data_IF_295170958956
#
_entry.id   IF_295170958956
#
_cell.length_a   1.000
_cell.length_b   1.000
_cell.length_c   1.000
_cell.angle_alpha   90.00
_cell.angle_beta   90.00
_cell.angle_gamma   90.00
#
_symmetry.space_group_name_H-M   'P 1'
#
loop_
_entity.id
_entity.type
_entity.pdbx_description
1 polymer ?
#
# COMPACT_ATOMS: atom_id res chain seq x y z
N UNK A 1 -5.09 4.25 -6.96
CA UNK A 1 -4.98 3.85 -5.27
C UNK A 1 -4.07 4.19 -4.02
N UNK A 2 -3.80 4.79 -3.53
CA UNK A 2 -2.83 5.10 -2.68
C UNK A 2 -2.91 4.27 -1.43
N UNK A 3 -1.61 3.56 -1.42
CA UNK A 3 -1.41 2.69 -0.13
C UNK A 3 -1.20 3.35 1.23
N UNK A 4 -2.23 3.49 2.04
CA UNK A 4 -2.05 4.67 3.21
C UNK A 4 -1.49 3.56 4.30
N UNK A 5 -0.45 3.35 4.19
CA UNK A 5 -0.41 2.66 6.07
C UNK A 5 -0.21 3.91 7.01
N UNK A 6 -0.21 4.97 6.82
CA UNK A 6 -0.54 5.64 7.93
C UNK A 6 -2.12 5.77 8.69
N UNK A 7 -3.07 4.87 8.32
CA UNK A 7 -4.27 4.88 8.56
C UNK A 7 -4.13 3.71 9.74
N UNK A 8 -3.05 3.00 9.56
CA UNK A 8 -2.94 1.79 10.16
C UNK A 8 -2.29 1.82 11.50
N UNK A 9 -1.12 2.89 11.24
CA UNK A 9 -0.54 3.58 12.56
C UNK A 9 -1.12 4.95 13.47
N UNK A 10 -2.16 4.85 12.62
CA UNK A 10 -2.99 6.55 13.24
C UNK A 10 -3.25 5.88 14.38
N UNK A 11 -2.81 5.81 15.61
CA UNK A 11 -3.52 5.85 17.30
C UNK A 11 -2.02 5.60 18.27
N UNK A 12 -2.75 6.41 19.08
CA UNK A 12 -1.34 6.43 20.27
C UNK A 12 -1.14 4.73 21.35
N UNK A 13 -1.82 3.89 20.03
CA UNK A 13 -1.72 2.70 20.81
C UNK A 13 -0.60 1.79 19.57
N UNK A 14 -0.62 1.96 18.97
CA UNK A 14 0.91 1.06 18.07
C UNK A 14 2.20 1.63 18.52
N UNK A 15 2.10 3.08 18.69
CA UNK A 15 3.97 3.48 19.46
C UNK A 15 4.05 3.22 20.75
N UNK A 16 2.60 2.94 21.99
CA UNK A 16 2.88 2.18 22.93
C UNK A 16 3.33 1.27 22.97
N UNK A 17 2.46 -0.15 21.85
CA UNK A 17 2.61 -1.02 21.79
C UNK A 17 4.05 -1.83 21.04
N UNK A 18 4.79 -0.54 20.41
CA UNK A 18 6.17 -0.85 19.95
C UNK A 18 7.32 -0.20 21.14
N UNK A 19 6.81 0.85 22.07
CA UNK A 19 7.80 1.14 23.12
C UNK A 19 7.73 -0.28 24.12
N UNK A 20 6.73 -0.53 24.17
CA UNK A 20 6.63 -1.79 25.43
C UNK A 20 7.22 -3.36 25.11
N UNK A 21 7.57 -3.27 23.67
CA UNK A 21 8.35 -4.36 22.78
C UNK A 21 6.92 -5.87 23.13
N UNK A 22 6.33 -5.39 23.46
CA UNK A 22 5.07 -6.68 23.52
C UNK A 22 4.58 -7.21 21.83
N UNK A 23 5.17 -7.93 21.41
CA UNK A 23 4.79 -8.92 20.13
C UNK A 23 3.36 -9.30 19.91
N UNK A 24 2.76 -9.70 21.07
CA UNK A 24 1.63 -10.25 20.69
C UNK A 24 0.44 -9.26 20.86
N UNK A 25 0.59 -8.12 21.31
CA UNK A 25 -0.03 -7.29 21.35
C UNK A 25 -0.50 -5.95 19.99
N UNK A 26 0.82 -6.41 19.80
CA UNK A 26 1.14 -5.48 18.34
C UNK A 26 0.77 -6.96 16.99
N UNK A 27 0.25 -7.90 17.34
CA UNK A 27 -0.15 -9.07 16.59
C UNK A 27 -1.24 -8.81 16.55
N UNK A 28 -2.36 -8.95 18.16
CA UNK A 28 -3.68 -8.67 17.87
C UNK A 28 -4.20 -7.93 17.55
N UNK A 29 -3.28 -6.59 17.49
CA UNK A 29 -4.04 -5.28 16.26
C UNK A 29 -4.35 -5.50 14.61
N UNK A 30 -2.55 -5.66 14.59
CA UNK A 30 -2.34 -5.99 13.02
C UNK A 30 -3.43 -7.52 11.95
N UNK A 31 -3.85 -8.20 12.77
CA UNK A 31 -4.23 -9.26 12.23
C UNK A 31 -5.53 -8.89 11.71
N UNK A 32 -6.51 -8.51 12.61
CA UNK A 32 -7.58 -7.84 11.81
C UNK A 32 -7.92 -6.65 10.98
N UNK A 33 -6.78 -5.76 11.35
CA UNK A 33 -6.39 -5.10 9.91
C UNK A 33 -6.01 -5.28 8.58
N UNK A 34 -5.28 -7.13 8.48
CA UNK A 34 -4.94 -7.19 7.24
C UNK A 34 -5.81 -7.62 6.82
N UNK A 35 -6.44 -8.58 7.42
CA UNK A 35 -8.13 -9.15 6.89
C UNK A 35 -9.09 -8.58 6.65
N UNK A 36 -9.10 -6.54 7.31
CA UNK A 36 -10.25 -5.49 6.51
C UNK A 36 -9.83 -4.96 5.20
N UNK A 37 -8.37 -5.10 5.42
CA UNK A 37 -7.77 -4.61 3.96
C UNK A 37 -7.51 -5.58 3.14
N UNK A 38 -7.48 -7.09 3.35
CA UNK A 38 -7.03 -7.72 2.15
C UNK A 38 -5.42 -7.70 2.10
N UNK A 39 -4.82 -7.34 2.74
CA UNK A 39 -3.31 -6.87 2.60
C UNK A 39 -2.80 -8.64 2.48
N UNK A 40 -1.71 -8.38 1.85
CA UNK A 40 -1.21 -9.88 1.24
C UNK A 40 0.38 -9.74 2.78
N UNK A 41 0.66 -8.77 3.37
CA UNK A 41 1.58 -8.51 3.77
C UNK A 41 1.54 -7.81 4.75
N UNK A 42 1.89 -7.31 5.88
CA UNK A 42 2.61 -6.72 7.32
C UNK A 42 3.75 -6.62 7.65
N UNK A 43 4.17 -5.57 7.58
CA UNK A 43 5.94 -6.14 8.10
C UNK A 43 5.90 -4.65 9.51
N UNK A 44 6.19 -5.00 10.80
CA UNK A 44 6.96 -3.86 11.36
C UNK A 44 8.27 -3.96 11.54
N UNK A 45 8.94 -2.99 11.82
CA UNK A 45 10.66 -2.68 11.80
C UNK A 45 10.20 -1.90 13.34
N UNK A 46 11.58 -2.18 13.69
CA UNK A 46 12.12 -1.03 14.63
C UNK A 46 13.07 -0.30 14.29
N UNK A 47 13.26 0.86 15.15
CA UNK A 47 14.45 2.17 14.61
C UNK A 47 15.71 2.12 13.55
N UNK A 48 15.94 0.74 13.94
CA UNK A 48 17.22 -0.05 13.48
C UNK A 48 17.03 -0.66 11.81
N UNK A 49 15.94 -0.81 11.96
CA UNK A 49 15.61 -1.08 10.48
C UNK A 49 15.26 -2.55 10.84
N UNK A 50 14.91 -3.50 11.99
CA UNK A 50 14.83 -4.76 12.38
C UNK A 50 13.37 -5.06 12.17
N UNK A 51 13.02 -6.31 11.70
CA UNK A 51 11.92 -7.04 11.24
C UNK A 51 11.34 -7.52 12.77
N UNK A 52 10.56 -6.74 13.51
CA UNK A 52 9.73 -7.10 14.95
C UNK A 52 8.59 -8.36 14.50
N UNK A 53 8.05 -7.83 13.34
CA UNK A 53 6.69 -8.48 12.90
C UNK A 53 6.84 -8.77 11.41
N UNK A 54 6.28 -9.85 11.18
CA UNK A 54 6.36 -10.31 9.51
C UNK A 54 5.32 -11.33 9.11
N UNK A 55 3.99 -10.54 8.80
CA UNK A 55 3.40 -11.48 8.45
C UNK A 55 2.92 -11.51 7.26
N UNK A 56 3.03 -12.61 6.13
CA UNK A 56 2.80 -12.91 5.03
C UNK A 56 1.99 -13.61 4.43
N UNK A 57 1.37 -13.66 3.28
CA UNK A 57 0.39 -14.52 3.17
C UNK A 57 0.86 -15.75 2.42
N UNK A 58 0.70 -16.73 2.22
CA UNK A 58 1.81 -17.96 1.86
C UNK A 58 1.97 -17.84 0.22
N UNK A 59 1.59 -16.94 -0.08
CA UNK A 59 2.03 -16.69 -1.66
C UNK A 59 3.13 -15.90 -1.40
N UNK A 60 3.91 -15.00 -0.87
CA UNK A 60 4.73 -14.05 -0.50
C UNK A 60 5.67 -14.20 0.82
N UNK A 61 5.96 -15.75 1.18
CA UNK A 61 6.95 -16.59 1.73
C UNK A 61 8.28 -16.62 1.50
N UNK A 62 8.07 -16.67 0.22
CA UNK A 62 9.51 -17.00 -0.76
C UNK A 62 10.16 -15.62 -1.21
N UNK A 63 9.35 -14.84 -1.02
CA UNK A 63 9.45 -13.57 -1.69
C UNK A 63 10.49 -12.43 -1.20
N UNK A 64 11.63 -12.23 -1.60
CA UNK A 64 12.41 -11.32 -1.21
C UNK A 64 11.84 -9.89 -1.53
N UNK A 65 12.31 -9.05 -0.93
CA UNK A 65 11.57 -7.74 -0.53
C UNK A 65 13.47 -7.18 -0.36
N UNK A 66 13.17 -6.46 -1.17
CA UNK A 66 14.91 -5.48 -1.25
C UNK A 66 14.25 -4.05 -0.47
N UNK A 67 14.07 -4.51 1.05
CA UNK A 67 13.77 -3.59 1.82
C UNK A 67 14.74 -2.01 2.22
N UNK A 68 16.16 -2.02 1.70
CA UNK A 68 16.78 -0.87 2.15
C UNK A 68 16.47 0.33 1.89
N UNK A 69 16.00 0.51 0.62
CA UNK A 69 15.37 1.59 0.53
C UNK A 69 14.16 2.08 1.19
N UNK A 70 13.10 1.28 1.37
CA UNK A 70 12.19 1.40 2.39
C UNK A 70 12.50 1.69 4.02
N UNK A 71 13.00 0.69 4.15
CA UNK A 71 13.76 1.33 5.45
C UNK A 71 14.22 2.12 5.74
N UNK A 72 14.90 2.82 4.95
CA UNK A 72 16.00 4.16 5.22
C UNK A 72 14.71 5.37 5.07
N UNK A 73 14.01 4.99 4.49
CA UNK A 73 12.80 6.28 4.06
C UNK A 73 11.66 6.24 5.40
N UNK A 74 11.62 5.02 5.69
CA UNK A 74 11.03 4.98 6.91
C UNK A 74 11.63 5.49 8.47
N UNK A 75 13.07 5.33 8.37
CA UNK A 75 13.75 5.71 9.62
C UNK A 75 13.86 7.02 9.30
N UNK A 76 14.20 7.86 8.78
CA UNK A 76 13.74 8.94 8.22
C UNK A 76 12.66 10.17 8.09
N UNK A 77 11.32 9.16 8.73
CA UNK A 77 10.05 9.64 9.19
C UNK A 77 9.43 10.06 7.91
N UNK A 78 9.65 9.92 6.79
CA UNK A 78 9.03 9.55 5.78
C UNK A 78 8.22 8.76 5.56
N UNK A 79 6.92 8.80 5.15
CA UNK A 79 5.86 7.96 4.75
C UNK A 79 5.53 7.82 2.95
N UNK A 80 5.47 6.99 2.49
CA UNK A 80 5.53 6.78 1.04
C UNK A 80 4.58 5.72 0.41
N UNK A 81 4.35 5.39 -0.68
CA UNK A 81 3.58 4.08 -1.51
C UNK A 81 4.40 4.09 -2.55
N UNK A 82 5.10 2.92 -3.08
CA UNK A 82 5.77 2.45 -4.28
C UNK A 82 5.10 0.99 -4.80
N UNK A 83 5.70 0.87 -6.12
CA UNK A 83 5.55 -0.38 -6.36
C UNK A 83 7.29 -1.18 -6.52
N UNK A 84 7.03 -2.45 -5.76
CA UNK A 84 8.52 -3.03 -5.75
C UNK A 84 8.21 -4.59 -6.53
N UNK A 85 9.82 -4.87 -6.02
CA UNK A 85 9.51 -5.76 -7.23
C UNK A 85 9.84 -6.80 -6.26
N UNK A 86 9.09 -8.08 -6.21
CA UNK A 86 9.32 -9.49 -4.90
C UNK A 86 10.28 -10.43 -6.16
N UNK A 87 10.93 -10.57 -6.00
CA UNK A 87 11.42 -11.74 -6.25
C UNK A 87 11.55 -13.02 -6.07
N UNK A 88 11.34 -14.36 -6.31
CA UNK A 88 11.45 -15.67 -6.28
C UNK A 88 12.15 -16.22 -7.07
N UNK A 89 12.38 -17.85 -6.72
CA UNK A 89 13.56 -18.49 -7.91
C UNK A 89 13.50 -18.36 -8.99
N UNK A 90 12.59 -18.48 -9.70
CA UNK A 90 12.16 -18.52 -11.39
C UNK A 90 10.80 -16.99 -11.77
N UNK A 91 10.63 -16.63 -11.14
CA UNK A 91 9.65 -15.66 -11.04
C UNK A 91 9.84 -14.33 -10.47
N UNK A 92 8.90 -13.23 -11.06
CA UNK A 92 9.06 -12.01 -10.27
C UNK A 92 7.45 -11.35 -10.26
N UNK A 93 7.51 -10.79 -8.69
CA UNK A 93 5.87 -10.36 -8.66
C UNK A 93 5.68 -8.66 -7.67
N UNK A 94 4.81 -8.27 -9.08
CA UNK A 94 5.20 -6.67 -8.20
C UNK A 94 4.31 -6.50 -7.23
N UNK A 95 4.55 -5.60 -6.28
CA UNK A 95 3.79 -5.46 -5.07
C UNK A 95 3.59 -4.01 -5.04
N UNK A 96 2.60 -3.81 -4.59
CA UNK A 96 2.21 -2.20 -4.39
C UNK A 96 2.25 -2.38 -2.55
N UNK A 97 3.60 -1.63 -1.98
CA UNK A 97 3.34 -1.10 -0.58
C UNK A 97 3.32 0.19 -0.75
N UNK A 98 2.54 0.04 0.62
CA UNK A 98 2.42 1.61 1.57
C UNK A 98 3.62 1.53 2.77
N UNK A 99 4.62 2.63 3.06
CA UNK A 99 5.50 2.42 4.24
C UNK A 99 5.19 3.71 5.09
N UNK A 100 4.57 3.70 6.35
CA UNK A 100 5.00 4.90 7.47
C UNK A 100 5.97 4.62 8.30
N UNK A 101 6.52 5.50 8.80
CA UNK A 101 7.16 5.86 10.13
C UNK A 101 5.87 5.70 11.17
N UNK A 102 6.15 5.31 12.60
CA UNK A 102 5.84 5.02 13.67
C UNK A 102 6.63 6.05 14.69
N UNK A 103 5.68 7.33 15.29
CA UNK A 103 6.92 8.51 15.87
C UNK A 103 6.30 8.04 17.20
N UNK A 104 6.67 8.59 18.10
CA UNK A 104 6.72 9.09 20.11
C UNK A 104 7.03 10.13 20.04
N UNK A 105 6.91 10.94 21.02
CA UNK A 105 7.23 12.16 21.36
C UNK A 105 8.81 12.60 20.86
N UNK A 106 9.66 10.94 21.11
CA UNK A 106 11.04 11.47 21.06
C UNK A 106 11.41 10.95 19.46
N UNK A 107 10.48 11.01 18.66
CA UNK A 107 11.18 10.71 17.29
C UNK A 107 10.94 9.71 16.40
N UNK A 108 11.09 8.75 15.10
CA UNK A 108 10.85 7.54 14.84
C UNK A 108 11.43 7.01 15.75
N UNK A 109 10.27 5.57 16.13
CA UNK A 109 10.69 4.24 17.04
C UNK A 109 10.93 3.23 16.10
N UNK A 110 10.09 3.56 15.07
CA UNK A 110 10.00 2.49 13.78
C UNK A 110 9.04 2.55 12.49
N UNK A 111 8.55 1.67 12.33
CA UNK A 111 7.98 1.87 10.64
C UNK A 111 6.90 0.56 10.79
N UNK A 112 5.56 0.88 9.66
CA UNK A 112 5.08 -0.24 9.08
C UNK A 112 5.14 -0.32 7.48
N UNK A 113 5.33 -1.27 6.98
CA UNK A 113 5.02 -1.44 5.56
C UNK A 113 4.45 -2.40 5.58
N UNK A 114 3.19 -2.09 4.62
CA UNK A 114 2.02 -2.99 4.03
C UNK A 114 2.02 -3.20 2.63
N UNK A 115 1.57 -4.62 2.45
CA UNK A 115 1.64 -4.81 0.73
C UNK A 115 0.82 -5.47 0.40
N UNK A 116 0.82 -5.56 -0.63
CA UNK A 116 -0.59 -6.15 -1.62
C UNK A 116 -0.11 -6.56 -3.15
N UNK A 117 -0.41 -7.85 -3.60
CA UNK A 117 0.14 -8.57 -4.54
C UNK A 117 -0.72 -7.67 -5.94
N UNK A 118 -0.15 -7.16 -7.05
CA UNK A 118 -0.54 -6.47 -8.07
C UNK A 118 -0.99 -8.04 -8.79
N UNK A 119 -1.96 -8.38 -9.00
CA UNK A 119 -2.58 -9.15 -9.79
C UNK A 119 -3.67 -8.75 -11.46
N UNK A 120 -4.02 -9.34 -11.21
CA UNK A 120 -4.85 -8.66 -12.63
C UNK A 120 -6.62 -8.55 -12.24
N UNK A 121 -6.80 -9.39 -11.31
CA UNK A 121 -8.22 -8.71 -10.15
C UNK A 121 -7.89 -7.37 -9.67
N UNK A 122 -6.88 -7.19 -9.27
CA UNK A 122 -6.67 -5.44 -8.64
C UNK A 122 -6.55 -4.53 -9.73
N UNK A 123 -5.74 -5.25 -11.05
CA UNK A 123 -6.21 -4.42 -12.06
C UNK A 123 -7.28 -3.85 -12.64
N UNK A 124 -8.26 -5.58 -12.54
CA UNK A 124 -9.41 -5.45 -13.40
C UNK A 124 -10.17 -4.06 -12.45
N UNK A 125 -10.06 -4.48 -11.31
CA UNK A 125 -10.88 -3.43 -10.31
C UNK A 125 -10.41 -1.89 -10.45
N UNK A 126 -9.39 -2.17 -10.71
CA UNK A 126 -9.31 -0.53 -11.45
C UNK A 126 -9.01 0.06 -12.98
N UNK A 127 -9.23 -0.83 -13.82
CA UNK A 127 -9.68 -0.46 -14.66
C UNK A 127 -11.55 -0.44 -14.94
N UNK A 128 -12.22 -1.08 -14.34
CA UNK A 128 -13.06 -0.47 -14.29
C UNK A 128 -13.94 0.45 -13.18
N UNK A 129 -13.34 1.25 -12.30
CA UNK A 129 -13.45 2.14 -11.78
C UNK A 129 -12.95 3.65 -12.70
N UNK A 130 -11.88 3.34 -13.88
CA UNK A 130 -11.78 4.36 -14.46
C UNK A 130 -12.43 4.45 -15.99
N UNK A 131 -13.36 3.37 -15.87
CA UNK A 131 -14.28 3.30 -17.23
C UNK A 131 -15.57 4.16 -16.51
N UNK A 132 -15.98 4.02 -15.62
CA UNK A 132 -16.96 4.99 -14.59
C UNK A 132 -16.76 6.62 -14.31
N UNK A 133 -15.47 6.77 -14.75
CA UNK A 133 -15.05 8.24 -14.65
C UNK A 133 -15.12 9.06 -15.78
N UNK A 134 -14.19 7.98 -17.19
CA UNK A 134 -14.72 8.22 -18.56
C UNK A 134 -16.06 8.87 -19.11
N UNK A 135 -17.59 8.68 -18.44
CA UNK A 135 -18.42 8.58 -19.02
C UNK A 135 -19.23 10.03 -19.18
N UNK A 136 -18.51 11.31 -19.01
CA UNK A 136 -19.02 12.45 -18.92
C UNK A 136 -17.88 13.43 -20.51
N UNK A 137 -17.16 12.31 -20.98
CA UNK A 137 -16.80 12.79 -22.39
C UNK A 137 -17.04 12.71 -23.73
N UNK A 138 -18.59 12.35 -23.66
CA UNK A 138 -19.44 11.22 -25.36
C UNK A 138 -20.47 12.00 -25.02
N UNK A 139 -20.40 13.68 -24.62
CA UNK A 139 -21.84 14.70 -24.75
C UNK A 139 -21.57 15.32 -24.94
N UNK A 140 -20.84 15.90 -25.94
CA UNK A 140 -20.70 17.46 -25.93
C UNK A 140 -19.76 17.49 -28.09
N UNK A 141 -19.94 16.72 -28.70
CA UNK A 141 -19.26 16.50 -30.31
C UNK A 141 -20.17 16.87 -31.43
N UNK A 142 -21.92 16.47 -31.28
CA UNK A 142 -23.26 15.71 -31.91
C UNK A 142 -24.09 17.38 -31.93
N UNK A 143 -23.28 18.78 -32.22
CA UNK A 143 -24.74 19.79 -31.88
C UNK A 143 -23.48 20.59 -33.18
N UNK A 144 -23.10 20.36 -34.05
CA UNK A 144 -22.27 21.03 -34.79
C UNK A 144 -22.66 20.87 -36.11
N UNK A 145 -23.37 19.58 -36.76
CA UNK A 145 -23.76 19.86 -38.11
C UNK A 145 -25.46 19.61 -38.25
N UNK A 146 -25.65 20.96 -38.24
CA UNK A 146 -26.53 21.87 -38.66
C UNK A 146 -26.31 22.77 -39.86
N UNK A 147 -26.26 23.05 -41.45
CA UNK A 147 -26.07 23.84 -42.25
C UNK A 147 -24.83 23.88 -42.97
N UNK A 148 -25.15 23.02 -44.02
CA UNK A 148 -24.44 22.83 -44.96
C UNK A 148 -25.30 21.88 -46.22
N UNK A 149 -25.93 21.92 -46.10
CA UNK A 149 -26.80 21.21 -47.32
C UNK A 149 -28.79 21.62 -47.57
N UNK A 150 -28.53 22.66 -47.87
CA UNK A 150 -29.20 23.16 -48.14
C UNK A 150 -29.01 24.40 -49.05
N UNK A 151 -28.35 24.86 -49.87
CA UNK A 151 -28.02 25.99 -51.02
C UNK A 151 -26.70 24.90 -52.34
N UNK A 152 -27.80 24.19 -53.17
CA UNK A 152 -27.15 24.28 -54.72
C UNK A 152 -28.09 23.36 -54.85
#
# INVERSE_FOLDING_TARGET
MYLNAKLLVGGTTMSKALGTGNKKEIIKKIIPLKASLSLDMVQVIDKNGNNIIDLRNPTLNQVKISDLVVISQIINGVAFSSIITGKEFNSSRSILIGATPIKSNQGVIGGMIIGTTINNQLLDEIFIETKIFCQCCVIGTNKLNKLKYLNN
#
